data_IF_391671884464
#
_entry.id   IF_391671884464
#
_cell.length_a   1.000
_cell.length_b   1.000
_cell.length_c   1.000
_cell.angle_alpha   90.00
_cell.angle_beta   90.00
_cell.angle_gamma   90.00
#
_symmetry.space_group_name_H-M   'P 1'
#
loop_
_entity.id
_entity.type
_entity.pdbx_description
1 polymer ?
#
# COMPACT_ATOMS: atom_id res chain seq x y z
N UNK A 1 19.67 -32.97 -36.38
CA UNK A 1 20.22 -32.95 -34.87
C UNK A 1 19.10 -32.03 -35.04
N UNK A 2 18.01 -32.87 -34.38
CA UNK A 2 16.64 -32.64 -34.01
C UNK A 2 16.79 -31.93 -32.30
N UNK A 3 16.54 -30.44 -31.97
CA UNK A 3 16.75 -30.10 -30.87
C UNK A 3 15.83 -30.18 -30.00
N UNK A 4 15.57 -30.78 -29.01
CA UNK A 4 14.20 -30.97 -28.38
C UNK A 4 13.37 -29.43 -27.14
N UNK A 5 12.45 -29.68 -28.01
CA UNK A 5 11.53 -27.85 -27.73
C UNK A 5 11.29 -28.29 -26.03
N UNK A 6 11.89 -27.40 -25.41
CA UNK A 6 11.80 -27.67 -23.89
C UNK A 6 10.31 -27.30 -23.71
N UNK A 7 9.37 -28.04 -22.56
CA UNK A 7 7.23 -27.56 -22.73
C UNK A 7 7.81 -26.18 -21.95
N UNK A 8 7.36 -25.37 -22.36
CA UNK A 8 6.74 -24.59 -21.96
C UNK A 8 6.07 -24.79 -20.66
N UNK A 9 6.48 -24.04 -19.48
CA UNK A 9 5.97 -24.56 -17.77
C UNK A 9 5.03 -23.87 -18.11
N UNK A 10 3.88 -24.40 -17.21
CA UNK A 10 2.37 -23.56 -17.53
C UNK A 10 2.64 -22.47 -16.75
N UNK A 11 2.08 -21.67 -17.24
CA UNK A 11 1.97 -20.22 -16.40
C UNK A 11 1.22 -20.61 -14.98
N UNK A 12 2.23 -19.85 -14.52
CA UNK A 12 2.08 -20.00 -12.76
C UNK A 12 1.02 -18.95 -12.65
N UNK A 13 -0.28 -19.16 -12.18
CA UNK A 13 -1.83 -18.41 -12.20
C UNK A 13 -0.89 -17.72 -10.60
N UNK A 14 -0.64 -16.37 -10.80
CA UNK A 14 0.39 -15.52 -10.14
C UNK A 14 -1.25 -14.79 -9.15
N UNK A 15 -1.56 -15.44 -8.09
CA UNK A 15 -2.98 -14.96 -7.33
C UNK A 15 -1.84 -14.14 -5.71
N UNK A 16 -2.33 -12.92 -6.40
CA UNK A 16 -2.19 -11.40 -5.44
C UNK A 16 -3.35 -11.70 -5.03
N UNK A 17 -3.52 -11.91 -3.80
CA UNK A 17 -4.75 -11.90 -2.55
C UNK A 17 -4.78 -10.72 -2.11
N UNK A 18 -5.85 -10.46 -1.97
CA UNK A 18 -6.29 -9.08 -1.08
C UNK A 18 -7.51 -9.92 0.06
N UNK A 19 -6.98 -9.72 1.15
CA UNK A 19 -8.07 -10.10 2.46
C UNK A 19 -7.92 -8.91 3.16
N UNK A 20 -9.59 -8.90 3.43
CA UNK A 20 -10.28 -8.23 4.76
C UNK A 20 -10.48 -8.53 5.76
N UNK A 21 -10.28 -8.27 6.98
CA UNK A 21 -11.01 -8.52 8.58
C UNK A 21 -12.20 -8.31 8.13
N UNK A 22 -13.00 -9.36 8.61
CA UNK A 22 -14.38 -9.81 8.86
C UNK A 22 -14.96 -8.53 9.97
N UNK A 23 -14.44 -8.45 10.89
CA UNK A 23 -14.36 -7.20 11.99
C UNK A 23 -14.58 -5.89 11.69
N UNK A 24 -13.37 -5.24 10.58
CA UNK A 24 -14.16 -3.69 10.07
C UNK A 24 -14.95 -3.34 9.92
N UNK A 25 -15.48 -2.70 10.58
CA UNK A 25 -16.54 -1.45 10.20
C UNK A 25 -16.87 -0.61 9.08
N UNK A 26 -15.90 -0.37 8.79
CA UNK A 26 -15.94 0.55 7.55
C UNK A 26 -15.93 -0.15 5.89
N UNK A 27 -15.94 -1.26 6.12
CA UNK A 27 -16.39 -2.59 4.50
C UNK A 27 -16.75 -1.83 3.48
N UNK A 28 -18.25 -1.33 4.52
CA UNK A 28 -19.43 -0.83 3.29
C UNK A 28 -18.92 0.05 2.39
N UNK A 29 -18.16 1.12 2.53
CA UNK A 29 -17.42 2.06 2.05
C UNK A 29 -16.47 1.62 0.83
N UNK A 30 -16.29 0.83 1.26
CA UNK A 30 -14.98 0.01 -0.11
C UNK A 30 -15.00 -0.21 -1.00
N UNK A 31 -14.51 -0.51 -2.07
CA UNK A 31 -14.84 -0.54 -3.46
C UNK A 31 -14.58 -2.18 -2.90
N UNK A 32 -15.31 -2.57 -4.22
CA UNK A 32 -14.85 -4.37 -4.55
C UNK A 32 -13.31 -4.70 -4.56
N UNK A 33 -13.37 -6.07 -4.12
CA UNK A 33 -11.91 -6.36 -3.70
C UNK A 33 -11.75 -7.10 -5.39
N UNK A 34 -12.50 -7.39 -5.94
CA UNK A 34 -11.78 -7.28 -7.34
C UNK A 34 -10.97 -6.23 -8.49
N UNK A 35 -11.86 -4.75 -7.83
CA UNK A 35 -11.27 -3.11 -8.37
C UNK A 35 -10.27 -3.29 -7.54
N UNK A 36 -10.13 -3.89 -6.61
CA UNK A 36 -8.23 -2.99 -5.59
C UNK A 36 -7.13 -4.13 -6.01
N UNK A 37 -7.93 -5.69 -6.11
CA UNK A 37 -6.82 -6.44 -7.15
C UNK A 37 -6.26 -5.85 -8.12
N UNK A 38 -6.99 -5.71 -9.52
CA UNK A 38 -6.93 -4.56 -10.23
C UNK A 38 -5.77 -3.69 -10.64
N UNK A 39 -6.28 -2.73 -9.19
CA UNK A 39 -5.20 -1.41 -8.56
C UNK A 39 -3.91 -2.11 -8.67
N UNK A 40 -3.64 -3.13 -7.39
CA UNK A 40 -2.41 -3.63 -6.58
C UNK A 40 -1.68 -4.15 -7.82
N UNK A 41 -2.26 -5.11 -8.99
CA UNK A 41 -1.74 -5.64 -10.39
C UNK A 41 -0.68 -4.52 -11.15
N UNK A 42 -1.39 -3.56 -11.35
CA UNK A 42 -0.96 -2.55 -11.81
C UNK A 42 -0.17 -1.79 -11.34
N UNK A 43 -0.42 -1.27 -10.49
CA UNK A 43 0.39 -0.46 -9.14
C UNK A 43 2.08 -1.67 -8.95
N UNK A 44 1.86 -2.32 -8.64
CA UNK A 44 2.74 -3.23 -8.65
C UNK A 44 4.07 -3.47 -9.89
N UNK A 45 3.25 -3.64 -11.54
CA UNK A 45 3.89 -3.77 -12.10
C UNK A 45 4.47 -2.24 -12.68
N UNK A 46 3.90 -0.78 -12.36
CA UNK A 46 4.30 0.12 -12.68
C UNK A 46 5.53 0.35 -11.71
N UNK A 47 5.94 -0.37 -10.04
CA UNK A 47 6.48 0.01 -9.45
C UNK A 47 8.01 -0.60 -9.87
N UNK A 48 7.30 -2.30 -10.53
CA UNK A 48 8.69 -2.59 -11.10
C UNK A 48 8.78 -4.33 -10.77
N UNK A 49 8.16 -4.66 -9.35
CA UNK A 49 7.66 -5.82 -8.80
C UNK A 49 7.56 -6.63 -9.45
N UNK A 50 8.01 -7.96 -10.07
CA UNK A 50 7.41 -9.27 -10.57
C UNK A 50 6.90 -9.84 -9.82
N UNK A 51 7.48 -10.27 -8.33
CA UNK A 51 6.62 -11.13 -7.17
C UNK A 51 5.51 -10.65 -6.78
N UNK A 52 4.78 -11.75 -6.35
CA UNK A 52 2.79 -11.43 -5.75
C UNK A 52 3.65 -10.99 -4.90
N UNK A 53 2.76 -10.35 -4.33
CA UNK A 53 2.27 -9.04 -3.52
C UNK A 53 0.85 -9.66 -2.45
N UNK A 54 0.66 -10.01 -1.61
CA UNK A 54 -0.21 -9.85 -0.67
C UNK A 54 -0.73 -8.93 0.26
N UNK A 55 -2.11 -8.59 0.41
CA UNK A 55 -2.63 -7.12 0.91
C UNK A 55 -3.44 -7.85 2.21
N UNK A 56 -3.17 -7.62 3.13
CA UNK A 56 -4.59 -7.27 4.51
C UNK A 56 -5.19 -6.05 5.00
N UNK A 57 -6.10 -5.90 4.42
CA UNK A 57 -6.70 -4.72 5.27
C UNK A 57 -7.33 -5.08 6.29
N UNK A 58 -6.92 -4.18 7.51
CA UNK A 58 -7.68 -4.57 9.05
C UNK A 58 -8.19 -3.66 9.89
N UNK A 59 -7.62 -3.31 11.15
CA UNK A 59 -8.06 -2.55 12.17
C UNK A 59 -6.91 -2.05 12.77
N UNK A 60 -6.99 -0.91 13.17
CA UNK A 60 -6.11 -0.20 13.94
C UNK A 60 -4.79 -1.37 15.57
N UNK A 61 -5.74 -2.22 15.83
CA UNK A 61 -6.41 -3.21 16.75
C UNK A 61 -4.63 -3.65 16.39
N UNK A 62 -4.96 -4.62 14.61
CA UNK A 62 -3.94 -5.40 14.65
C UNK A 62 -3.06 -5.14 14.49
N UNK A 63 -2.98 -3.96 13.66
CA UNK A 63 -1.52 -3.38 13.30
C UNK A 63 -0.58 -2.56 14.19
N UNK A 64 -1.34 -2.58 14.78
CA UNK A 64 -0.70 -2.44 16.51
C UNK A 64 0.47 -3.45 16.64
N UNK A 65 -0.44 -4.46 16.50
CA UNK A 65 0.18 -6.03 17.35
C UNK A 65 1.33 -5.95 16.79
N UNK A 66 1.05 -6.25 15.40
CA UNK A 66 2.25 -6.69 13.74
C UNK A 66 3.25 -5.16 14.12
N UNK A 67 2.94 -4.00 14.56
CA UNK A 67 3.94 -2.92 14.55
C UNK A 67 4.58 -3.29 15.79
N UNK A 68 3.89 -3.86 16.86
CA UNK A 68 4.82 -4.23 18.01
C UNK A 68 5.50 -5.29 18.05
N UNK A 69 5.51 -6.64 17.40
CA UNK A 69 5.87 -7.71 16.67
C UNK A 69 6.63 -7.86 15.97
N UNK A 70 6.96 -6.78 14.96
CA UNK A 70 7.83 -6.90 14.13
C UNK A 70 9.02 -5.50 13.52
N UNK A 71 8.27 -4.13 14.84
CA UNK A 71 9.03 -3.02 14.43
C UNK A 71 8.87 -2.69 15.92
N UNK A 72 8.57 -3.22 16.84
CA UNK A 72 8.89 -2.70 18.30
C UNK A 72 8.31 -1.48 18.75
N UNK A 73 7.31 -1.39 18.49
CA UNK A 73 6.56 0.15 18.38
C UNK A 73 5.00 -0.32 18.54
N UNK A 74 4.34 0.20 20.00
CA UNK A 74 3.70 -0.24 20.57
C UNK A 74 2.59 0.84 20.13
N UNK A 75 2.04 1.29 18.93
CA UNK A 75 1.56 2.33 17.98
C UNK A 75 0.81 1.86 16.84
N UNK A 76 -0.25 1.89 16.64
CA UNK A 76 -0.78 1.52 14.68
C UNK A 76 -0.03 2.57 13.85
N UNK A 77 -0.34 2.25 12.75
CA UNK A 77 0.42 2.99 11.31
C UNK A 77 -0.74 2.93 10.19
N UNK A 78 -0.56 3.56 9.49
CA UNK A 78 -1.16 3.12 8.40
C UNK A 78 -1.05 2.32 7.43
N UNK A 79 0.33 1.81 7.40
CA UNK A 79 0.42 0.71 6.63
C UNK A 79 1.97 0.30 7.28
N UNK A 80 2.08 -1.76 6.76
CA UNK A 80 3.06 -1.74 7.11
C UNK A 80 3.54 -2.78 5.93
N UNK A 81 4.90 -2.48 5.56
CA UNK A 81 5.49 -3.43 4.66
C UNK A 81 6.46 -4.63 4.93
N UNK A 82 6.20 -5.75 4.43
CA UNK A 82 6.82 -7.10 4.99
C UNK A 82 7.98 -7.61 3.76
N UNK A 83 9.07 -7.41 3.76
CA UNK A 83 9.33 -7.78 2.70
C UNK A 83 9.90 -8.87 2.64
N UNK A 84 9.69 -10.00 1.36
CA UNK A 84 10.23 -11.65 1.81
C UNK A 84 11.61 -11.50 1.71
N UNK A 85 11.83 -12.79 1.40
CA UNK A 85 13.25 -13.18 1.48
C UNK A 85 14.32 -12.83 0.20
N UNK A 86 15.26 -12.69 -0.06
CA UNK A 86 15.57 -12.70 -1.44
C UNK A 86 15.37 -13.57 -2.16
N UNK A 87 15.84 -14.51 -2.10
CA UNK A 87 15.55 -15.91 -2.83
C UNK A 87 14.31 -16.32 -3.39
N UNK A 88 12.93 -15.48 -3.16
CA UNK A 88 12.26 -16.09 -3.45
C UNK A 88 11.23 -14.25 -3.75
N UNK A 89 11.69 -13.65 -3.55
CA UNK A 89 11.48 -12.03 -4.45
C UNK A 89 10.98 -11.89 -5.72
N UNK A 90 11.62 -12.70 -6.38
CA UNK A 90 10.95 -12.79 -8.11
C UNK A 90 9.38 -13.49 -8.41
N UNK A 91 9.15 -14.79 -6.90
CA UNK A 91 8.02 -15.12 -6.53
C UNK A 91 7.01 -14.78 -5.89
N UNK A 92 7.08 -13.91 -5.02
CA UNK A 92 6.27 -13.73 -3.75
C UNK A 92 7.46 -12.15 -3.03
N UNK A 93 7.36 -10.96 -3.86
CA UNK A 93 7.62 -10.01 -2.69
C UNK A 93 7.46 -9.57 -1.68
N UNK A 94 6.54 -9.52 -0.88
CA UNK A 94 6.27 -9.50 0.47
C UNK A 94 4.82 -9.43 0.16
N UNK A 95 4.27 -8.73 2.02
CA UNK A 95 3.04 -8.86 2.16
C UNK A 95 2.66 -6.88 2.42
N UNK A 96 1.74 -6.53 2.81
CA UNK A 96 1.18 -5.25 3.49
C UNK A 96 0.31 -5.39 3.90
N UNK A 97 0.42 -4.48 4.88
CA UNK A 97 -1.02 -4.81 6.04
C UNK A 97 -1.09 -3.22 6.45
N UNK A 98 -2.63 -2.99 5.59
CA UNK A 98 -2.86 -1.49 5.93
C UNK A 98 -4.25 -1.58 6.89
N UNK A 99 -3.91 -0.31 7.91
CA UNK A 99 -5.19 -0.15 8.68
C UNK A 99 -5.91 0.54 7.96
N UNK A 100 -7.27 0.08 7.78
CA UNK A 100 -8.73 0.39 7.28
C UNK A 100 -9.06 1.59 8.52
N UNK A 101 -8.84 1.44 9.15
CA UNK A 101 -9.60 2.52 10.56
C UNK A 101 -8.65 4.24 10.55
N UNK A 102 -7.43 3.98 10.18
CA UNK A 102 -6.45 4.94 9.82
C UNK A 102 -6.18 5.06 8.41
N UNK A 103 -6.78 4.81 7.29
CA UNK A 103 -6.97 5.04 6.09
C UNK A 103 -8.60 5.71 5.91
N UNK A 104 -9.56 5.37 6.77
CA UNK A 104 -10.72 6.14 6.34
C UNK A 104 -10.28 7.68 7.66
N UNK A 105 -9.82 7.95 8.67
CA UNK A 105 -9.18 9.11 8.67
C UNK A 105 -8.79 9.86 8.10
N UNK A 106 -7.38 9.16 7.62
CA UNK A 106 -6.92 10.11 6.00
C UNK A 106 -7.71 11.07 4.95
N UNK A 107 -8.60 9.80 4.68
CA UNK A 107 -9.56 10.14 3.72
C UNK A 107 -10.30 11.21 3.51
N UNK A 108 -10.88 11.25 4.81
CA UNK A 108 -11.82 12.60 5.34
C UNK A 108 -10.89 13.72 5.20
N UNK A 109 -9.21 13.72 6.11
CA UNK A 109 -8.86 14.78 6.22
C UNK A 109 -8.35 15.25 5.09
N UNK A 110 -7.54 14.68 3.93
CA UNK A 110 -7.30 14.50 2.71
C UNK A 110 -8.58 14.92 1.64
N UNK A 111 -9.47 14.75 1.99
CA UNK A 111 -10.79 14.93 1.19
C UNK A 111 -10.88 14.14 0.01
N UNK A 112 -10.58 12.91 0.13
CA UNK A 112 -10.98 12.01 -0.72
C UNK A 112 -11.49 10.53 -0.32
N UNK A 113 -12.01 9.77 -1.75
CA UNK A 113 -13.06 8.56 -0.63
C UNK A 113 -11.43 7.74 -0.02
N UNK A 114 -11.71 6.91 0.66
CA UNK A 114 -11.46 5.75 1.82
C UNK A 114 -10.72 4.13 0.84
N UNK A 115 -11.22 4.43 -0.45
CA UNK A 115 -10.81 3.62 -1.93
C UNK A 115 -9.67 3.76 -2.69
N UNK A 116 -9.73 5.35 -2.37
CA UNK A 116 -8.29 6.73 -3.37
C UNK A 116 -7.27 6.15 -1.93
N UNK A 117 -7.69 6.39 -0.40
CA UNK A 117 -6.74 6.18 0.33
C UNK A 117 -6.05 5.57 0.45
N UNK A 118 -7.23 3.96 0.75
CA UNK A 118 -6.20 2.24 0.25
C UNK A 118 -5.77 2.12 -0.86
N UNK A 119 -5.87 2.74 -2.02
CA UNK A 119 -4.90 2.33 -3.31
C UNK A 119 -3.54 3.27 -3.37
N UNK A 120 -3.58 4.24 -2.18
CA UNK A 120 -2.45 5.63 -2.08
C UNK A 120 -1.20 4.25 -1.16
N UNK A 121 -2.01 3.98 -0.04
CA UNK A 121 -1.49 3.28 1.08
C UNK A 121 -0.75 1.87 0.02
N UNK A 122 -1.41 1.00 -0.76
CA UNK A 122 -0.95 -0.11 -1.55
C UNK A 122 0.59 0.67 -2.35
N UNK A 123 0.18 1.45 -2.91
CA UNK A 123 0.99 2.12 -3.88
C UNK A 123 2.67 2.58 -2.77
N UNK A 124 2.16 3.06 -1.53
CA UNK A 124 3.51 3.42 -1.24
C UNK A 124 4.15 2.41 -0.33
N UNK A 125 3.59 0.75 0.40
CA UNK A 125 4.09 -0.05 0.81
C UNK A 125 4.06 -0.76 -0.38
N UNK A 126 3.93 -0.63 -1.86
CA UNK A 126 4.73 -1.29 -2.90
C UNK A 126 5.96 -0.64 -3.67
N UNK A 127 6.19 0.72 -2.81
CA UNK A 127 7.84 1.50 -2.99
C UNK A 127 8.73 0.78 -1.98
N UNK A 128 8.22 0.76 -0.70
CA UNK A 128 8.98 0.55 0.09
C UNK A 128 9.67 -1.41 -0.09
N UNK A 129 8.27 -2.10 -0.66
CA UNK A 129 8.83 -3.35 -0.71
C UNK A 129 9.70 -3.75 -2.13
N UNK A 130 10.13 -2.27 -2.79
CA UNK A 130 11.44 -2.45 -3.95
C UNK A 130 12.40 -2.12 -3.71
N UNK A 131 12.51 -1.43 -1.76
CA UNK A 131 13.65 -0.97 -1.19
C UNK A 131 13.82 0.42 -1.48
N UNK A 132 13.04 1.06 -1.69
CA UNK A 132 12.91 2.51 -1.35
C UNK A 132 12.43 2.55 0.13
N UNK A 133 13.08 4.00 0.21
CA UNK A 133 12.42 4.13 1.72
C UNK A 133 13.15 5.85 2.18
N UNK A 134 12.02 6.35 2.24
CA UNK A 134 11.62 8.15 2.02
C UNK A 134 12.48 8.56 3.21
N UNK A 135 12.51 7.58 4.68
CA UNK A 135 13.63 8.43 5.61
C UNK A 135 14.90 8.35 5.45
N UNK A 136 15.19 7.24 4.44
CA UNK A 136 16.85 7.59 4.19
C UNK A 136 17.57 8.35 2.79
N UNK A 137 16.26 7.87 2.16
CA UNK A 137 17.04 8.54 1.23
C UNK A 137 17.09 10.50 0.98
N UNK A 138 17.02 11.27 -0.16
CA UNK A 138 16.63 12.17 -0.80
C UNK A 138 15.90 12.98 -1.59
N UNK A 139 14.82 12.48 -1.31
CA UNK A 139 13.76 12.27 -2.11
C UNK A 139 13.13 11.67 -3.22
N UNK A 140 14.14 10.80 -3.53
CA UNK A 140 13.92 9.86 -4.53
C UNK A 140 12.54 8.92 -4.89
N UNK A 141 12.24 8.43 -3.65
CA UNK A 141 11.11 7.85 -3.63
C UNK A 141 9.71 8.56 -3.30
N UNK A 142 9.73 9.91 -2.86
CA UNK A 142 9.05 11.05 -3.12
C UNK A 142 8.64 11.58 -4.41
N UNK A 143 9.78 11.75 -5.11
CA UNK A 143 9.97 11.67 -6.76
C UNK A 143 9.37 10.42 -7.73
N UNK A 144 9.09 9.51 -7.40
CA UNK A 144 8.68 8.19 -7.49
C UNK A 144 6.96 8.09 -7.35
N UNK A 145 7.14 8.00 -6.68
CA UNK A 145 5.58 8.29 -5.75
C UNK A 145 4.65 9.24 -6.58
N UNK A 146 4.96 10.67 -6.79
CA UNK A 146 4.40 11.48 -7.69
C UNK A 146 4.39 11.43 -9.07
N UNK A 147 5.34 10.74 -9.84
CA UNK A 147 5.35 9.89 -10.86
C UNK A 147 3.99 9.07 -10.89
N UNK A 148 4.27 7.94 -10.65
CA UNK A 148 3.08 6.72 -9.86
C UNK A 148 2.03 7.10 -9.67
N UNK A 149 1.59 8.15 -8.92
CA UNK A 149 0.38 9.15 -8.71
C UNK A 149 -0.31 9.43 -9.63
N UNK A 150 0.19 9.94 -10.94
CA UNK A 150 -0.05 11.15 -12.02
C UNK A 150 -0.64 9.62 -12.92
N UNK A 151 0.08 8.36 -12.72
CA UNK A 151 -0.25 7.51 -14.10
C UNK A 151 -1.16 6.42 -13.80
N UNK A 152 -0.97 6.16 -12.53
CA UNK A 152 -2.64 5.44 -11.79
C UNK A 152 -3.65 6.60 -11.61
N UNK A 153 -3.41 7.91 -11.58
CA UNK A 153 -4.79 8.86 -11.40
C UNK A 153 -5.42 8.62 -9.93
N UNK A 154 -3.97 8.82 -9.01
CA UNK A 154 -4.38 8.73 -7.57
C UNK A 154 -3.94 10.23 -6.80
N UNK A 155 -4.73 10.74 -6.17
CA UNK A 155 -4.84 11.95 -5.35
C UNK A 155 -3.30 12.16 -4.55
N UNK A 156 -3.00 13.74 -4.25
CA UNK A 156 -1.43 13.95 -4.17
C UNK A 156 -0.69 12.91 -3.43
N UNK A 157 0.31 13.26 -3.82
CA UNK A 157 1.30 12.42 -2.49
C UNK A 157 1.37 12.36 -1.18
N UNK A 158 1.50 11.23 -0.56
CA UNK A 158 1.15 10.90 0.76
C UNK A 158 3.02 11.28 1.49
N UNK A 159 4.34 11.76 0.85
CA UNK A 159 4.93 11.74 1.36
C UNK A 159 5.44 13.42 1.78
N UNK A 160 4.42 14.05 0.64
CA UNK A 160 4.15 15.18 0.47
C UNK A 160 3.16 16.14 2.11
N UNK A 161 2.43 15.14 2.36
CA UNK A 161 1.14 14.93 3.37
C UNK A 161 1.72 15.13 4.53
N UNK A 162 2.77 14.21 4.96
CA UNK A 162 3.73 14.42 6.04
C UNK A 162 4.41 15.69 6.35
N UNK A 163 4.68 16.89 5.56
CA UNK A 163 5.69 17.48 5.53
C UNK A 163 4.64 18.99 5.85
N UNK A 164 3.29 18.70 5.68
CA UNK A 164 2.43 20.02 5.37
C UNK A 164 1.99 20.04 6.92
N UNK A 165 2.35 20.74 8.09
CA UNK A 165 1.69 20.81 9.24
C UNK A 165 0.04 21.14 9.07
N UNK A 166 -0.87 20.46 9.82
CA UNK A 166 -2.25 20.52 10.06
C UNK A 166 -2.42 22.16 10.05
N UNK A 167 -3.12 23.15 8.95
CA UNK A 167 -3.42 24.28 8.94
C UNK A 167 -5.05 24.33 10.16
N UNK A 168 -4.29 24.76 11.78
CA UNK A 168 -5.17 24.88 12.50
C UNK A 168 -6.18 26.20 12.27
N UNK A 169 -7.15 26.03 11.29
CA UNK A 169 -8.42 26.37 11.11
C UNK A 169 -8.57 27.26 12.81
N UNK A 170 -8.34 28.56 12.55
CA UNK A 170 -8.57 29.60 13.98
C UNK A 170 -10.27 29.83 13.69
N UNK A 171 -11.07 29.39 14.26
CA UNK A 171 -12.08 29.76 15.23
C UNK A 171 -11.78 30.68 15.26
N UNK A 172 -12.62 32.12 14.77
CA UNK A 172 -13.35 33.16 14.45
C UNK A 172 -13.95 33.63 15.41
N UNK A 173 -13.92 33.90 16.84
CA UNK A 173 -14.86 34.32 17.70
C UNK A 173 -15.47 35.73 16.72
N UNK A 174 -16.48 35.43 16.80
CA UNK A 174 -17.23 37.00 16.48
C UNK A 174 -17.52 37.40 17.94
N UNK A 175 -17.46 38.48 18.21
CA UNK A 175 -17.84 38.79 19.25
C UNK A 175 -19.06 39.87 18.98
#
# INVERSE_FOLDING_TARGET
>A
MLYPTHPRQPATINLTMISIDPSSTVQAEMPAKSTLTRFLIRAREAVGITGEVDVLLTSDAEIKKLNRAFRHKNKPTDVLSFPAPEEIFEEHAGDLAISLDTAARQAVSFGHSIGEEVRVLMLHGLLHLSGMDHEADRGEMAAREAELRVELKLPATLIERVSRPAVKTARRRLA
#
